data_IF_938815634133
#
_entry.id   IF_938815634133
#
_cell.length_a   1.000
_cell.length_b   1.000
_cell.length_c   1.000
_cell.angle_alpha   90.00
_cell.angle_beta   90.00
_cell.angle_gamma   90.00
#
_symmetry.space_group_name_H-M   'P 1'
#
loop_
_entity.id
_entity.type
_entity.pdbx_description
1 polymer ?
#
# COMPACT_ATOMS: atom_id res chain seq x y z
N UNK A 1 -8.60 -13.82 -5.24
CA UNK A 1 -8.75 -13.48 -3.77
C UNK A 1 -7.27 -12.70 -3.45
N UNK A 2 -7.22 -11.81 -3.55
CA UNK A 2 -5.95 -10.46 -3.58
C UNK A 2 -6.12 -10.32 -1.69
N UNK A 3 -4.91 -10.77 -1.10
CA UNK A 3 -5.02 -10.25 0.42
C UNK A 3 -3.72 -8.88 0.76
N UNK A 4 -4.63 -7.99 1.36
CA UNK A 4 -3.94 -6.50 1.27
C UNK A 4 -3.42 -6.61 2.94
N UNK A 5 -2.38 -6.23 3.07
CA UNK A 5 -1.90 -5.83 4.39
C UNK A 5 -1.41 -4.59 4.54
N UNK A 6 -2.06 -3.89 5.25
CA UNK A 6 -1.94 -2.54 5.15
C UNK A 6 -2.88 -1.72 7.04
N UNK A 7 -2.20 -0.61 7.12
CA UNK A 7 -2.44 0.29 8.30
C UNK A 7 -2.77 1.24 8.27
N UNK A 8 -3.37 2.22 8.92
CA UNK A 8 -3.96 3.59 8.69
C UNK A 8 -4.74 3.96 10.58
N UNK A 9 -3.54 5.39 10.46
CA UNK A 9 -3.86 5.84 11.81
C UNK A 9 -4.12 7.35 11.73
N UNK A 10 -4.40 8.14 13.26
CA UNK A 10 -4.04 9.55 13.41
C UNK A 10 -2.72 10.09 13.55
N UNK A 11 -1.20 8.70 13.44
CA UNK A 11 -0.33 9.09 13.71
C UNK A 11 0.15 8.76 11.71
N UNK A 12 0.03 7.92 10.79
CA UNK A 12 0.56 7.96 10.33
C UNK A 12 -0.43 8.06 9.17
N UNK A 13 -1.89 8.54 9.11
CA UNK A 13 -2.55 9.06 8.29
C UNK A 13 -3.46 7.77 7.31
N UNK A 14 -4.32 8.24 6.68
CA UNK A 14 -4.90 7.23 5.99
C UNK A 14 -4.44 6.46 4.44
N UNK A 15 -3.37 7.81 3.87
CA UNK A 15 -3.16 7.53 2.62
C UNK A 15 -2.64 5.88 2.47
N UNK A 16 -2.17 5.13 2.48
CA UNK A 16 -2.16 4.15 2.53
C UNK A 16 -3.25 3.44 2.58
N UNK A 17 -4.38 3.48 3.00
CA UNK A 17 -5.55 2.96 3.12
C UNK A 17 -6.37 3.45 2.45
N UNK A 18 -6.33 4.46 1.85
CA UNK A 18 -6.76 5.41 0.85
C UNK A 18 -6.16 4.75 -0.69
N UNK A 19 -5.08 4.74 -0.69
CA UNK A 19 -4.15 3.88 -2.17
C UNK A 19 -4.79 2.16 -2.48
N UNK A 20 -4.94 1.46 -1.13
CA UNK A 20 -5.10 0.66 -1.18
C UNK A 20 -6.30 0.22 -1.56
N UNK A 21 -7.35 0.89 -0.83
CA UNK A 21 -8.89 0.72 -1.39
C UNK A 21 -9.15 1.19 -3.07
N UNK A 22 -8.20 2.02 -3.47
CA UNK A 22 -8.73 2.30 -4.59
C UNK A 22 -7.55 1.18 -5.60
N UNK A 23 -6.94 0.66 -5.46
CA UNK A 23 -6.49 -0.79 -5.92
C UNK A 23 -7.62 -1.74 -5.81
N UNK A 24 -7.89 -1.92 -4.62
CA UNK A 24 -9.03 -3.36 -4.03
C UNK A 24 -10.44 -3.04 -5.11
N UNK A 25 -11.36 -1.39 -5.31
CA UNK A 25 -12.04 -1.01 -6.00
C UNK A 25 -11.74 -1.38 -7.49
N UNK A 26 -10.83 -1.24 -7.96
CA UNK A 26 -10.37 -1.73 -9.09
C UNK A 26 -10.47 -3.30 -9.61
N UNK A 27 -10.66 -3.65 -8.84
CA UNK A 27 -10.23 -5.57 -8.49
C UNK A 27 -11.37 -5.87 -8.56
N UNK A 28 -12.21 -5.40 -7.71
CA UNK A 28 -13.44 -6.19 -7.09
C UNK A 28 -14.58 -5.63 -8.33
N UNK A 29 -14.69 -4.38 -9.53
CA UNK A 29 -14.73 -4.30 -10.86
C UNK A 29 -14.38 -5.06 -11.60
N UNK A 30 -13.36 -5.44 -11.53
CA UNK A 30 -12.59 -7.36 -12.45
C UNK A 30 -13.10 -8.30 -11.83
N UNK A 31 -14.13 -8.46 -11.08
CA UNK A 31 -14.34 -9.39 -10.39
C UNK A 31 -13.43 -10.48 -9.13
N UNK A 32 -12.93 -9.56 -9.05
CA UNK A 32 -11.43 -9.84 -7.91
C UNK A 32 -11.52 -9.37 -6.81
N UNK A 33 -12.33 -10.96 -5.69
CA UNK A 33 -12.18 -10.54 -4.56
C UNK A 33 -10.92 -9.90 -3.72
N UNK A 34 -11.08 -8.71 -2.47
CA UNK A 34 -10.15 -8.65 -1.74
C UNK A 34 -10.61 -8.62 -0.19
N UNK A 35 -9.24 -9.09 0.31
CA UNK A 35 -9.60 -8.79 1.97
C UNK A 35 -8.34 -8.28 2.69
N UNK A 36 -9.04 -7.26 3.31
CA UNK A 36 -7.92 -6.42 4.04
C UNK A 36 -7.47 -7.41 5.29
N UNK A 37 -6.13 -7.05 5.68
CA UNK A 37 -5.63 -7.60 7.09
C UNK A 37 -5.22 -6.00 7.67
N UNK A 38 -5.20 -6.07 8.78
CA UNK A 38 -4.92 -4.74 9.57
C UNK A 38 -4.63 -5.32 11.06
N UNK A 39 -3.34 -4.67 11.51
CA UNK A 39 -3.35 -4.82 12.61
C UNK A 39 -4.09 -4.67 14.08
N UNK A 40 -5.01 -3.64 13.90
CA UNK A 40 -5.60 -3.07 14.58
C UNK A 40 -7.48 -1.94 14.01
N UNK A 41 -8.21 -2.41 15.28
CA UNK A 41 -9.66 -1.85 14.37
C UNK A 41 -9.64 0.05 13.79
N UNK A 42 -8.36 0.34 14.48
CA UNK A 42 -8.55 2.06 14.21
C UNK A 42 -8.84 2.23 12.17
N UNK A 43 -8.77 1.50 11.65
CA UNK A 43 -8.54 1.45 10.19
C UNK A 43 -9.69 0.60 9.80
N UNK A 44 -10.24 -0.13 10.47
CA UNK A 44 -11.32 -1.01 10.19
C UNK A 44 -12.76 -0.09 9.42
N UNK A 45 -12.82 0.72 10.40
CA UNK A 45 -14.00 1.75 9.32
C UNK A 45 -14.07 1.91 8.51
N UNK A 46 -13.05 2.34 7.71
CA UNK A 46 -12.58 3.12 6.58
C UNK A 46 -12.72 1.95 5.48
N UNK A 47 -12.53 0.70 5.56
CA UNK A 47 -12.24 -0.31 4.62
C UNK A 47 -13.96 -1.03 4.91
N UNK A 48 -14.38 -1.01 6.23
CA UNK A 48 -15.72 -2.42 6.48
C UNK A 48 -17.44 -0.48 5.07
N UNK A 49 -16.66 0.42 5.63
CA UNK A 49 -17.75 1.38 4.81
C UNK A 49 -17.55 1.53 2.88
N UNK A 50 -16.61 0.85 2.73
CA UNK A 50 -16.31 0.41 1.29
C UNK A 50 -16.69 -0.97 1.06
N UNK A 51 -17.09 -1.69 1.78
CA UNK A 51 -17.78 -3.10 1.74
C UNK A 51 -16.89 -4.13 1.25
N UNK A 52 -15.97 -4.06 1.85
CA UNK A 52 -14.68 -4.94 1.90
C UNK A 52 -14.23 -5.70 3.41
N UNK A 53 -14.51 -6.76 2.89
CA UNK A 53 -13.79 -7.56 4.49
C UNK A 53 -12.20 -7.34 5.08
N UNK A 54 -12.53 -7.56 6.27
CA UNK A 54 -11.15 -6.96 7.16
C UNK A 54 -10.72 -8.62 8.39
N UNK A 55 -9.51 -8.65 8.30
CA UNK A 55 -9.14 -9.34 8.90
C UNK A 55 -8.31 -8.98 10.34
N UNK A 56 -8.39 -8.76 11.58
CA UNK A 56 -7.97 -7.62 12.58
C UNK A 56 -6.83 -8.94 13.06
N UNK A 57 -5.30 -8.43 13.37
CA UNK A 57 -4.49 -9.15 13.86
C UNK A 57 -4.75 -8.89 15.58
N UNK A 58 -5.21 -7.92 15.88
CA UNK A 58 -5.24 -7.59 17.27
C UNK A 58 -3.51 -7.20 17.70
N UNK A 59 -2.51 -6.75 17.12
CA UNK A 59 -1.17 -6.55 17.20
C UNK A 59 -0.90 -4.85 17.08
N UNK A 60 0.58 -4.71 16.93
CA UNK A 60 1.03 -2.97 17.05
C UNK A 60 1.24 -2.44 15.37
N UNK A 61 0.48 -1.98 15.09
CA UNK A 61 1.12 -1.47 13.78
C UNK A 61 2.30 -0.83 13.50
N UNK A 62 3.35 -0.47 13.92
CA UNK A 62 4.49 -0.20 13.73
C UNK A 62 5.70 -1.43 14.15
N UNK A 63 5.41 -2.64 14.81
CA UNK A 63 6.13 -3.53 14.74
C UNK A 63 5.41 -4.72 14.10
N UNK A 64 5.68 -5.26 12.96
CA UNK A 64 5.71 -5.93 11.83
C UNK A 64 6.14 -7.29 12.38
N UNK A 65 7.54 -7.34 12.85
CA UNK A 65 8.04 -8.85 13.44
C UNK A 65 7.45 -9.64 14.05
N UNK A 66 6.42 -9.03 14.89
CA UNK A 66 5.76 -9.35 15.94
C UNK A 66 4.21 -10.00 15.61
N UNK A 67 3.95 -9.95 14.50
CA UNK A 67 2.77 -10.69 13.77
C UNK A 67 3.24 -11.54 13.00
N UNK A 68 4.31 -11.88 12.82
CA UNK A 68 4.70 -12.27 11.40
C UNK A 68 4.32 -14.41 11.52
N UNK A 69 3.89 -14.63 13.13
CA UNK A 69 3.87 -16.19 12.78
C UNK A 69 2.51 -16.03 12.74
N UNK A 70 1.61 -15.19 13.06
CA UNK A 70 -0.05 -14.53 12.96
C UNK A 70 -0.44 -14.83 11.68
N UNK A 71 0.35 -13.98 10.93
CA UNK A 71 -0.07 -13.67 9.37
C UNK A 71 0.79 -14.92 8.82
N UNK A 72 1.53 -15.95 9.31
CA UNK A 72 2.20 -16.82 8.37
C UNK A 72 1.27 -17.89 8.72
N UNK A 73 0.62 -18.13 9.86
CA UNK A 73 -0.54 -19.10 9.91
C UNK A 73 -1.79 -18.58 9.11
N UNK A 74 -2.17 -17.48 9.04
CA UNK A 74 -3.44 -17.04 8.10
C UNK A 74 -2.70 -17.62 6.55
N UNK A 75 -2.04 -17.37 6.25
CA UNK A 75 -1.20 -17.51 4.49
C UNK A 75 -1.17 -18.76 4.15
N UNK A 76 -0.99 -19.79 5.50
CA UNK A 76 -1.20 -21.20 5.12
C UNK A 76 -2.55 -21.83 5.18
N UNK A 77 -3.22 -21.36 6.33
CA UNK A 77 -4.70 -21.73 6.39
C UNK A 77 -5.41 -21.28 5.72
N UNK A 78 -5.44 -19.92 5.10
CA UNK A 78 -6.68 -19.37 3.97
C UNK A 78 -5.83 -19.38 2.39
N UNK A 79 -4.74 -20.46 2.61
CA UNK A 79 -3.95 -20.75 1.40
C UNK A 79 -3.78 -19.59 0.38
N UNK A 80 -3.41 -18.50 0.58
CA UNK A 80 -3.02 -17.29 0.56
C UNK A 80 -1.90 -17.30 -0.85
N UNK A 81 -2.06 -17.03 -1.87
CA UNK A 81 -1.51 -16.79 -3.24
C UNK A 81 0.27 -15.69 -2.92
N UNK A 82 -1.05 -14.84 -3.14
CA UNK A 82 -0.79 -13.43 -3.47
C UNK A 82 -1.46 -12.56 -2.54
N UNK A 83 0.11 -11.51 -1.38
CA UNK A 83 -0.59 -10.60 -0.64
C UNK A 83 0.43 -9.23 -1.31
N UNK A 84 -0.59 -8.05 -0.94
CA UNK A 84 0.26 -7.28 -1.24
C UNK A 84 0.16 -6.44 0.14
N UNK A 85 1.21 -5.64 0.49
CA UNK A 85 1.52 -4.77 1.61
C UNK A 85 2.20 -3.22 1.47
N UNK A 86 1.54 -3.11 2.24
CA UNK A 86 1.55 -1.40 1.82
C UNK A 86 1.98 -0.66 3.28
N UNK A 87 3.46 -0.27 3.80
CA UNK A 87 3.62 -0.63 5.02
C UNK A 87 4.97 0.45 5.23
N UNK A 88 5.46 1.54 6.09
CA UNK A 88 6.81 1.44 5.96
C UNK A 88 7.57 1.18 7.11
N UNK A 89 7.10 0.27 8.34
CA UNK A 89 7.92 -0.61 9.46
C UNK A 89 7.84 -1.78 8.81
N UNK A 90 8.04 -2.35 7.63
CA UNK A 90 8.49 -3.30 6.88
C UNK A 90 10.18 -3.75 7.12
N UNK A 91 10.16 -5.05 7.84
CA UNK A 91 11.76 -5.60 8.05
C UNK A 91 11.89 -6.23 6.93
N UNK A 92 13.18 -6.64 6.63
CA UNK A 92 13.62 -7.83 5.86
C UNK A 92 13.45 -8.99 6.36
N UNK A 93 13.19 -9.17 7.44
CA UNK A 93 13.01 -10.36 8.23
C UNK A 93 11.84 -10.78 7.55
N UNK A 94 10.68 -9.72 8.18
CA UNK A 94 8.95 -9.69 7.75
C UNK A 94 9.45 -10.12 6.32
N UNK A 95 9.43 -9.24 5.55
CA UNK A 95 9.57 -9.91 4.11
C UNK A 95 9.72 -11.27 3.36
N UNK A 96 11.17 -11.66 4.33
CA UNK A 96 11.54 -12.69 3.81
C UNK A 96 11.11 -14.03 4.21
N UNK A 97 10.43 -14.14 5.36
CA UNK A 97 9.34 -15.36 6.35
C UNK A 97 8.44 -15.38 5.46
N UNK A 98 8.09 -14.12 5.37
CA UNK A 98 6.25 -14.37 4.34
C UNK A 98 6.56 -14.54 3.09
N UNK A 99 7.72 -13.86 2.39
CA UNK A 99 7.80 -14.19 1.25
C UNK A 99 8.35 -16.04 0.65
N UNK A 100 8.83 -16.62 1.49
CA UNK A 100 8.79 -18.27 1.72
C UNK A 100 7.67 -18.73 1.41
N UNK A 101 6.02 -17.80 2.19
CA UNK A 101 4.99 -18.61 2.01
C UNK A 101 4.24 -18.00 0.55
N UNK A 102 4.10 -17.12 0.42
CA UNK A 102 3.47 -16.62 -0.63
C UNK A 102 3.85 -15.38 -1.63
N UNK A 103 3.35 -15.08 -3.09
CA UNK A 103 3.75 -13.91 -3.75
C UNK A 103 3.42 -12.86 -3.18
N UNK A 104 4.74 -11.76 -3.02
CA UNK A 104 4.48 -10.28 -2.08
C UNK A 104 4.86 -9.39 -3.37
N UNK A 105 3.46 -8.56 -3.04
CA UNK A 105 3.44 -7.14 -4.07
C UNK A 105 3.93 -6.25 -3.14
N UNK A 106 5.06 -5.41 -3.07
CA UNK A 106 5.36 -4.31 -1.88
C UNK A 106 5.00 -3.18 -2.65
N UNK A 107 4.53 -2.30 -2.04
CA UNK A 107 4.10 -0.59 -2.18
C UNK A 107 5.25 -0.10 -1.51
N UNK A 108 6.18 0.26 -1.94
CA UNK A 108 7.67 1.08 -1.21
C UNK A 108 7.67 2.72 -1.96
N UNK A 109 7.96 3.54 -1.12
CA UNK A 109 8.41 5.22 -1.47
C UNK A 109 9.62 5.01 -1.13
N UNK A 110 10.66 4.65 -0.67
CA UNK A 110 11.87 5.32 0.03
C UNK A 110 13.00 4.67 -0.49
N UNK A 111 12.82 2.82 -1.30
CA UNK A 111 14.09 2.24 -1.66
C UNK A 111 15.28 1.77 -0.58
N UNK A 112 14.69 1.48 0.74
CA UNK A 112 15.77 1.65 1.86
C UNK A 112 16.41 -0.03 2.02
N UNK A 113 15.94 -0.72 1.49
CA UNK A 113 16.78 -1.86 1.55
C UNK A 113 16.44 -2.70 0.36
N UNK A 114 17.00 -4.25 -0.17
CA UNK A 114 16.79 -4.90 -0.90
C UNK A 114 15.65 -5.59 -0.06
N UNK A 115 14.25 -5.44 -1.11
CA UNK A 115 12.80 -6.13 -0.36
C UNK A 115 12.98 -7.60 -1.46
N UNK A 116 13.19 -8.74 -0.19
CA UNK A 116 12.49 -9.66 -1.46
C UNK A 116 11.48 -10.11 -1.24
N UNK A 117 11.04 -9.71 -2.01
CA UNK A 117 9.74 -9.65 -2.57
C UNK A 117 9.67 -10.04 -4.15
N UNK A 118 8.19 -10.87 -4.93
CA UNK A 118 8.32 -10.90 -5.99
C UNK A 118 7.86 -9.32 -6.94
N UNK A 119 7.36 -8.35 -5.97
CA UNK A 119 7.30 -7.31 -6.58
C UNK A 119 7.61 -5.84 -6.28
N UNK A 120 8.08 -4.95 -6.53
CA UNK A 120 8.08 -3.53 -5.90
C UNK A 120 6.97 -2.92 -7.02
N UNK A 121 6.13 -1.93 -6.20
CA UNK A 121 5.68 -1.46 -6.87
C UNK A 121 5.79 0.74 -6.15
N UNK A 122 6.67 1.51 -7.03
CA UNK A 122 6.50 2.76 -6.49
C UNK A 122 5.86 3.61 -7.52
N UNK A 123 4.81 4.46 -7.06
CA UNK A 123 3.80 5.08 -7.96
C UNK A 123 4.66 6.90 -7.69
N UNK A 124 5.48 7.10 -7.40
CA UNK A 124 6.01 8.03 -6.80
C UNK A 124 6.83 8.50 -8.29
N UNK A 125 6.75 9.91 -8.27
CA UNK A 125 7.05 10.70 -9.88
C UNK A 125 8.97 10.42 -9.76
N UNK A 126 9.19 10.57 -8.80
CA UNK A 126 11.19 10.39 -8.58
C UNK A 126 11.41 9.05 -8.45
N UNK A 127 10.05 7.60 -8.22
CA UNK A 127 10.80 6.33 -8.33
C UNK A 127 12.05 5.90 -9.03
N UNK A 128 11.90 6.31 -10.54
CA UNK A 128 13.33 6.41 -11.38
C UNK A 128 14.85 6.14 -10.61
N UNK A 129 14.34 7.44 -10.13
CA UNK A 129 15.77 8.24 -9.57
C UNK A 129 16.60 7.55 -7.87
N UNK A 130 15.11 6.67 -7.61
CA UNK A 130 15.79 5.94 -6.77
C UNK A 130 16.73 4.48 -6.86
N UNK A 131 17.20 4.48 -8.04
CA UNK A 131 17.87 3.50 -8.39
C UNK A 131 17.78 1.90 -8.35
N UNK A 132 16.50 1.90 -8.20
CA UNK A 132 16.11 0.06 -7.51
C UNK A 132 17.12 -1.20 -8.92
N UNK A 133 17.06 -0.72 -9.84
CA UNK A 133 17.39 -1.78 -10.84
C UNK A 133 18.92 -1.89 -10.64
N UNK A 134 19.59 -1.06 -10.26
CA UNK A 134 20.91 -0.94 -9.94
C UNK A 134 21.55 -1.67 -8.05
N UNK A 135 20.43 -1.19 -7.79
CA UNK A 135 20.67 -1.69 -5.88
C UNK A 135 19.85 -3.29 -6.18
N UNK A 136 19.57 -3.70 -7.18
CA UNK A 136 19.24 -5.46 -7.04
C UNK A 136 19.96 -5.87 -8.24
N UNK A 137 20.93 -5.74 -8.67
CA UNK A 137 21.77 -6.04 -9.53
C UNK A 137 22.39 -7.13 -9.48
N UNK A 138 23.21 -7.32 -8.37
CA UNK A 138 23.85 -8.32 -7.44
C UNK A 138 22.92 -9.12 -6.93
N UNK A 139 21.47 -8.83 -6.38
CA UNK A 139 20.64 -9.87 -5.77
C UNK A 139 20.20 -11.04 -6.51
N UNK A 140 20.16 -11.67 -5.97
CA UNK A 140 19.88 -13.10 -6.19
C UNK A 140 18.05 -13.54 -6.30
N UNK A 141 17.57 -12.12 -6.72
CA UNK A 141 16.32 -12.14 -6.72
C UNK A 141 15.59 -12.06 -7.89
N UNK A 142 14.92 -12.71 -8.36
CA UNK A 142 13.64 -12.17 -9.44
C UNK A 142 12.61 -10.77 -9.24
N UNK A 143 13.06 -9.92 -8.85
CA UNK A 143 11.99 -8.94 -8.52
C UNK A 143 11.39 -8.23 -9.52
N UNK A 144 10.12 -7.89 -9.68
CA UNK A 144 9.45 -6.97 -11.32
C UNK A 144 9.36 -5.62 -10.32
N UNK A 145 9.42 -4.37 -11.08
CA UNK A 145 9.02 -3.20 -11.09
C UNK A 145 8.46 -2.52 -11.75
N UNK A 146 7.35 -1.99 -10.80
CA UNK A 146 6.75 -0.86 -11.70
C UNK A 146 6.45 0.63 -10.99
N UNK A 147 7.72 1.09 -11.79
CA UNK A 147 8.21 2.66 -10.92
C UNK A 147 7.59 3.90 -12.11
N UNK A 148 7.27 4.95 -11.04
CA UNK A 148 6.75 6.12 -11.86
C UNK A 148 4.83 6.31 -12.01
N UNK A 149 4.65 7.83 -11.86
CA UNK A 149 3.42 7.82 -12.02
C UNK A 149 2.25 7.07 -12.75
N UNK A 150 2.38 6.23 -13.51
CA UNK A 150 2.24 5.55 -14.62
C UNK A 150 1.32 4.01 -14.02
N UNK A 151 1.97 4.00 -12.99
CA UNK A 151 1.08 3.04 -12.38
C UNK A 151 0.38 3.43 -10.49
N UNK A 152 0.24 4.66 -10.87
CA UNK A 152 -0.37 5.34 -9.12
C UNK A 152 -1.52 4.76 -9.09
N UNK A 153 -2.30 4.21 -8.11
CA UNK A 153 -3.66 3.93 -8.16
C UNK A 153 -4.56 4.77 -8.04
N UNK A 154 -5.40 5.25 -9.46
CA UNK A 154 -6.51 6.32 -9.01
C UNK A 154 -7.88 5.54 -8.50
N UNK A 155 -8.54 6.23 -7.69
CA UNK A 155 -9.82 6.39 -7.38
C UNK A 155 -10.76 6.66 -8.49
N UNK A 156 -11.64 5.64 -8.58
CA UNK A 156 -12.40 5.79 -9.69
C UNK A 156 -13.30 7.34 -10.13
N UNK A 157 -13.44 7.83 -8.63
CA UNK A 157 -13.78 9.51 -8.76
C UNK A 157 -13.06 10.37 -10.11
N UNK A 158 -11.65 9.94 -10.39
CA UNK A 158 -10.82 10.61 -11.32
C UNK A 158 -10.50 10.33 -12.65
N UNK A 159 -11.08 8.85 -12.55
CA UNK A 159 -11.21 8.10 -13.99
C UNK A 159 -12.15 8.45 -14.82
N UNK A 160 -12.13 9.00 -16.13
CA UNK A 160 -12.49 9.85 -17.21
C UNK A 160 -12.74 11.48 -16.67
N UNK A 161 -12.20 11.88 -16.29
CA UNK A 161 -11.82 13.62 -16.10
C UNK A 161 -11.71 14.07 -17.02
N UNK A 162 -12.28 15.28 -17.90
CA UNK A 162 -11.68 15.54 -19.32
C UNK A 162 -10.89 16.98 -18.73
N UNK A 163 -9.70 17.20 -19.75
CA UNK A 163 -9.11 18.55 -19.22
C UNK A 163 -9.88 19.66 -19.30
N UNK A 164 -9.74 20.03 -18.54
CA UNK A 164 -10.43 21.85 -18.20
C UNK A 164 -9.57 22.31 -19.31
N UNK A 165 -10.54 23.81 -20.07
CA UNK A 165 -9.53 24.28 -20.55
C UNK A 165 -9.25 25.25 -19.47
N UNK A 166 -7.93 25.72 -19.59
CA UNK A 166 -7.27 27.17 -18.36
C UNK A 166 -8.15 28.66 -18.90
N UNK A 167 -8.96 29.00 -17.89
CA UNK A 167 -9.24 30.49 -18.17
C UNK A 167 -8.99 31.54 -16.83
N UNK A 168 -7.39 31.39 -17.10
CA UNK A 168 -6.98 32.06 -15.69
C UNK A 168 -7.18 31.29 -14.22
N UNK A 169 -6.21 31.64 -13.35
CA UNK A 169 -6.47 31.54 -11.94
C UNK A 169 -7.43 32.19 -11.04
N UNK A 170 -8.90 31.14 -10.72
CA UNK A 170 -10.24 31.78 -10.03
C UNK A 170 -9.77 31.04 -8.76
N UNK A 171 -9.26 29.94 -8.51
CA UNK A 171 -9.22 29.31 -7.54
C UNK A 171 -8.09 28.25 -7.15
N UNK A 172 -8.15 28.14 -5.79
CA UNK A 172 -6.91 27.50 -5.62
C UNK A 172 -7.14 26.59 -4.17
N UNK A 173 -6.60 25.32 -4.44
CA UNK A 173 -7.35 24.47 -3.20
C UNK A 173 -5.80 24.34 -2.83
N UNK A 174 -5.68 24.30 -1.19
CA UNK A 174 -4.31 23.96 -0.45
C UNK A 174 -4.90 22.97 0.27
N UNK A 175 -4.14 21.96 0.82
CA UNK A 175 -4.14 20.64 1.55
C UNK A 175 -2.75 20.08 1.80
N UNK A 176 -2.83 19.36 3.36
CA UNK A 176 -1.94 18.97 3.55
C UNK A 176 -1.86 17.11 3.63
N UNK A 177 -2.84 17.22 3.38
CA UNK A 177 -3.34 15.48 3.07
C UNK A 177 -4.41 15.08 4.16
N UNK A 178 -4.71 14.09 5.20
CA UNK A 178 -5.31 13.49 6.23
C UNK A 178 -5.46 14.04 7.42
N UNK A 179 -4.33 15.14 7.60
CA UNK A 179 -4.06 15.47 8.42
C UNK A 179 -3.43 17.07 8.78
N UNK A 180 -3.34 18.02 9.59
CA UNK A 180 -2.54 19.21 9.43
C UNK A 180 -2.17 19.47 10.51
N UNK A 181 -1.04 18.72 11.08
CA UNK A 181 -0.15 18.26 12.20
C UNK A 181 0.66 19.11 12.46
N UNK A 182 1.12 19.93 11.42
CA UNK A 182 1.84 20.85 11.83
C UNK A 182 1.25 22.86 11.53
N UNK A 183 0.10 22.66 11.87
CA UNK A 183 -0.85 23.43 11.19
C UNK A 183 -0.24 24.85 10.15
N UNK A 184 0.35 23.86 9.37
CA UNK A 184 0.45 24.86 7.73
C UNK A 184 -0.47 25.85 6.73
N UNK A 185 -1.38 24.81 7.37
CA UNK A 185 -2.72 25.84 5.73
C UNK A 185 -3.75 26.80 6.92
N UNK A 186 -3.81 26.41 8.72
CA UNK A 186 -4.34 27.46 9.24
C UNK A 186 -3.56 28.17 9.59
N UNK A 187 -2.14 28.50 9.40
CA UNK A 187 -1.39 29.74 9.27
C UNK A 187 -1.36 30.87 7.86
#
# INVERSE_FOLDING_TARGET
>A
ILYIRVDGNEQIGTGHIMRCLAIAETLRRNKTDVVFIVADTRSESLILNKGFKTICLNTIWNKLDSEIEIIAQILVEENIRELLIDDYFVTENYLKRLSALTNIFYIDDMNDFIYPVSTVINCNFYAEDLNYIERYRHADLMTKFYLGPSFAPLRAEFIGLQHRKYHGLNKILITSGGTDKYNVIAN
#
